data_IF_741909468100
#
_entry.id   IF_741909468100
#
_cell.length_a   1.000
_cell.length_b   1.000
_cell.length_c   1.000
_cell.angle_alpha   90.00
_cell.angle_beta   90.00
_cell.angle_gamma   90.00
#
_symmetry.space_group_name_H-M   'P 1'
#
loop_
_entity.id
_entity.type
_entity.pdbx_description
1 polymer ?
#
# COMPACT_ATOMS: atom_id res chain seq x y z
N UNK A 1 -2.24 -6.64 8.81
CA UNK A 1 -2.92 -5.32 9.83
C UNK A 1 -2.75 -4.48 8.99
N UNK A 2 -3.80 -3.95 8.36
CA UNK A 2 -4.49 -2.49 7.86
C UNK A 2 -4.43 -1.31 8.88
N UNK A 3 -3.52 -0.69 9.41
CA UNK A 3 -3.38 0.07 9.94
C UNK A 3 -4.05 1.70 9.44
N UNK A 4 -5.17 2.71 9.94
CA UNK A 4 -5.73 3.80 9.33
C UNK A 4 -5.35 4.85 10.29
N UNK A 5 -4.89 5.79 10.48
CA UNK A 5 -5.12 7.26 11.65
C UNK A 5 -5.23 7.85 11.02
N UNK A 6 -6.02 8.96 11.68
CA UNK A 6 -5.89 10.46 10.33
C UNK A 6 -6.54 11.33 11.80
N UNK A 7 -5.63 12.35 11.84
CA UNK A 7 -5.57 13.47 12.12
C UNK A 7 -5.15 14.55 10.86
N UNK A 8 -6.35 15.85 11.09
CA UNK A 8 -6.69 16.27 10.42
C UNK A 8 -6.01 16.44 8.84
N UNK A 9 -6.20 15.88 7.93
CA UNK A 9 -5.87 16.07 6.38
C UNK A 9 -5.58 15.04 5.73
N UNK A 10 -5.12 13.96 6.30
CA UNK A 10 -4.32 13.16 5.03
C UNK A 10 -4.65 11.37 5.80
N UNK A 11 -5.86 10.38 5.09
CA UNK A 11 -5.86 9.26 5.18
C UNK A 11 -5.46 8.19 4.35
N UNK A 12 -4.15 7.87 5.01
CA UNK A 12 -3.31 6.79 4.56
C UNK A 12 -3.37 5.36 4.44
N UNK A 13 -3.10 4.14 4.24
CA UNK A 13 -2.77 3.29 4.38
C UNK A 13 -1.23 2.64 4.54
N UNK A 14 -0.72 2.52 5.51
CA UNK A 14 0.72 1.55 5.79
C UNK A 14 0.32 0.10 5.54
N UNK A 15 0.79 -0.72 4.70
CA UNK A 15 0.79 -1.81 4.72
C UNK A 15 2.10 -2.64 4.18
N UNK A 16 2.19 -4.10 4.58
CA UNK A 16 3.29 -4.68 4.70
C UNK A 16 3.27 -5.61 3.36
N UNK A 17 4.35 -5.37 2.50
CA UNK A 17 4.58 -6.37 1.17
C UNK A 17 4.52 -7.89 1.58
N UNK A 18 5.30 -7.92 2.37
CA UNK A 18 5.16 -9.73 3.39
C UNK A 18 4.42 -9.37 4.34
N UNK A 19 2.81 -10.35 3.45
CA UNK A 19 1.70 -10.50 4.56
C UNK A 19 1.60 -12.19 4.21
N UNK A 20 1.35 -12.83 5.10
CA UNK A 20 1.47 -14.27 5.06
C UNK A 20 0.05 -15.16 4.44
N UNK A 21 -0.91 -14.59 4.34
CA UNK A 21 -2.19 -14.70 3.11
C UNK A 21 -2.66 -14.21 1.76
N UNK A 22 -2.34 -12.86 1.99
CA UNK A 22 -2.54 -12.06 0.90
C UNK A 22 -1.37 -10.94 0.60
N UNK A 23 -0.66 -11.24 -0.84
CA UNK A 23 0.20 -9.94 -1.08
C UNK A 23 -0.30 -8.35 -1.33
N UNK A 24 0.57 -7.65 -1.31
CA UNK A 24 0.28 -6.19 -1.37
C UNK A 24 -0.43 -5.43 -2.78
N UNK A 25 -0.48 -6.66 -3.50
CA UNK A 25 -0.88 -5.99 -5.18
C UNK A 25 -2.23 -6.65 -5.32
N UNK A 26 -2.99 -7.80 -4.53
CA UNK A 26 -4.26 -7.96 -4.49
C UNK A 26 -4.99 -7.31 -3.46
N UNK A 27 -4.38 -6.68 -2.23
CA UNK A 27 -4.99 -5.94 -1.42
C UNK A 27 -4.94 -4.72 -2.17
N UNK A 28 -3.89 -4.22 -2.90
CA UNK A 28 -3.96 -3.03 -3.53
C UNK A 28 -5.35 -2.60 -4.39
N UNK A 29 -5.67 -4.03 -5.29
CA UNK A 29 -6.20 -3.83 -5.97
C UNK A 29 -7.71 -4.08 -5.79
N UNK A 30 -7.97 -4.66 -4.33
CA UNK A 30 -9.03 -5.03 -4.00
C UNK A 30 -9.71 -3.24 -3.45
N UNK A 31 -8.44 -2.41 -2.54
CA UNK A 31 -8.95 -1.22 -1.99
C UNK A 31 -9.24 -0.27 -3.22
N UNK A 32 -8.18 -0.83 -4.67
CA UNK A 32 -9.13 0.19 -5.86
C UNK A 32 -10.54 -0.27 -6.66
N UNK A 33 -10.97 -1.44 -6.39
CA UNK A 33 -12.16 -1.73 -6.59
C UNK A 33 -13.60 -1.23 -5.48
N UNK A 34 -13.55 -0.22 -4.17
CA UNK A 34 -13.97 -0.06 -3.52
C UNK A 34 -14.98 1.28 -3.95
N UNK A 35 -16.24 1.62 -3.50
CA UNK A 35 -16.69 3.19 -4.24
C UNK A 35 -16.02 4.35 -3.20
N UNK A 36 -16.45 5.46 -3.78
CA UNK A 36 -15.96 6.57 -3.47
C UNK A 36 -14.38 6.76 -2.63
N UNK A 37 -14.36 7.60 -2.14
CA UNK A 37 -13.03 8.29 -1.38
C UNK A 37 -11.51 7.07 -1.03
N UNK A 38 -12.45 5.88 -0.66
CA UNK A 38 -11.86 4.86 -0.09
C UNK A 38 -10.70 4.51 -1.34
N UNK A 39 -11.17 4.44 -2.43
CA UNK A 39 -10.72 4.02 -3.38
C UNK A 39 -9.49 4.74 -3.72
N UNK A 40 -8.99 5.85 -3.48
CA UNK A 40 -8.66 6.81 -3.65
C UNK A 40 -7.69 6.95 -2.51
N UNK A 41 -7.54 6.22 -1.68
CA UNK A 41 -6.18 6.22 -0.75
C UNK A 41 -5.22 6.62 -1.17
N UNK A 42 -4.00 6.70 -0.19
CA UNK A 42 -2.91 6.98 -0.48
C UNK A 42 -2.31 5.32 0.30
N UNK A 43 -1.43 4.53 -0.67
CA UNK A 43 -1.07 3.20 0.13
C UNK A 43 0.38 3.01 -0.13
N UNK A 44 1.49 3.12 1.54
CA UNK A 44 2.44 3.19 1.59
C UNK A 44 2.82 1.46 1.61
N UNK A 45 3.64 0.86 1.19
CA UNK A 45 3.84 -0.14 1.30
C UNK A 45 5.21 -0.17 2.00
N UNK A 46 5.97 -0.94 3.46
CA UNK A 46 7.04 -1.08 3.72
C UNK A 46 7.24 -2.58 3.46
N UNK A 47 8.67 -2.02 2.74
CA UNK A 47 9.46 -3.94 2.63
C UNK A 47 10.98 -3.71 3.14
N UNK A 48 10.98 -4.99 3.54
CA UNK A 48 12.83 -5.01 3.90
C UNK A 48 13.76 -5.77 2.95
N UNK A 49 13.28 -6.29 1.50
CA UNK A 49 13.88 -6.49 0.67
C UNK A 49 12.97 -6.79 -0.65
N UNK A 50 12.26 -5.89 -1.32
CA UNK A 50 11.51 -6.12 -2.54
C UNK A 50 11.89 -5.69 -4.00
N UNK A 51 11.96 -6.85 -4.72
CA UNK A 51 12.21 -6.16 -5.98
C UNK A 51 12.43 -5.23 -6.30
N UNK A 52 12.81 -4.47 -7.12
CA UNK A 52 13.27 -3.60 -8.06
C UNK A 52 11.99 -3.42 -9.01
N UNK A 53 11.86 -4.48 -9.47
CA UNK A 53 10.41 -4.56 -10.55
C UNK A 53 9.20 -4.91 -10.16
N UNK A 54 9.25 -5.49 -8.82
CA UNK A 54 8.04 -5.51 -8.33
C UNK A 54 7.76 -4.26 -7.52
N UNK A 55 8.34 -3.64 -7.26
CA UNK A 55 8.34 -1.79 -6.28
C UNK A 55 7.98 -1.01 -7.79
N UNK A 56 8.04 -1.18 -8.72
CA UNK A 56 8.04 -0.42 -10.42
C UNK A 56 6.72 -0.82 -10.60
N UNK A 57 5.97 -1.88 -10.34
CA UNK A 57 5.45 -2.31 -11.18
C UNK A 57 3.91 -1.86 -9.71
N UNK A 58 4.25 -1.91 -8.35
CA UNK A 58 3.63 -1.39 -7.27
C UNK A 58 3.12 0.15 -7.70
N UNK A 59 4.47 0.65 -7.67
CA UNK A 59 3.85 2.35 -7.74
C UNK A 59 3.29 2.84 -9.44
N UNK A 60 3.22 1.85 -10.11
CA UNK A 60 2.43 2.37 -11.49
C UNK A 60 0.50 2.11 -11.22
N UNK A 61 0.20 1.25 -9.45
CA UNK A 61 -0.94 1.67 -9.68
C UNK A 61 -1.18 2.46 -9.28
N UNK A 62 -1.29 3.62 -9.01
CA UNK A 62 -1.91 4.75 -8.58
C UNK A 62 -1.53 5.40 -7.33
N UNK A 63 -2.15 6.03 -6.58
CA UNK A 63 -1.65 6.73 -5.13
C UNK A 63 -1.23 5.65 -4.36
N UNK A 64 0.15 5.11 -4.65
CA UNK A 64 1.35 3.84 -4.56
C UNK A 64 2.58 4.15 -3.81
N UNK A 65 2.72 4.19 -2.84
CA UNK A 65 4.24 4.63 -2.45
C UNK A 65 4.98 2.97 -1.72
N UNK A 66 6.33 3.57 -1.46
CA UNK A 66 6.67 2.49 -0.38
C UNK A 66 8.15 2.89 0.11
N UNK A 67 8.15 2.11 1.31
CA UNK A 67 9.07 2.75 2.33
C UNK A 67 9.72 1.66 2.80
N UNK A 68 11.18 1.48 2.39
CA UNK A 68 12.32 0.79 2.88
C UNK A 68 12.68 0.64 4.31
N UNK A 69 12.08 -0.39 5.24
CA UNK A 69 11.81 -0.72 6.83
C UNK A 69 13.62 -0.48 7.25
N UNK A 70 14.50 0.13 8.11
CA UNK A 70 15.92 0.17 8.87
C UNK A 70 16.19 -0.97 9.04
N UNK A 71 17.23 -1.95 8.43
CA UNK A 71 17.68 -3.13 8.80
C UNK A 71 18.23 -2.97 10.26
#
# INVERSE_FOLDING_TARGET
>A
MIEAEGTTGYVGVLMEIQMPEMDVFTATAAIRKLDGPARDISIIALTVNAKKDELKTYISGGKNDYVTKPI
#
